data_IF_684126786180
#
_entry.id   IF_684126786180
#
_cell.length_a   1.000
_cell.length_b   1.000
_cell.length_c   1.000
_cell.angle_alpha   90.00
_cell.angle_beta   90.00
_cell.angle_gamma   90.00
#
_symmetry.space_group_name_H-M   'P 1'
#
loop_
_entity.id
_entity.type
_entity.pdbx_description
1 polymer ?
#
# COMPACT_ATOMS: atom_id res chain seq x y z
N UNK A 1 -0.83 22.55 -45.93
CA UNK A 1 0.47 21.88 -45.48
C UNK A 1 -0.19 22.60 -43.98
N UNK A 2 0.19 21.73 -43.20
CA UNK A 2 0.52 22.14 -41.53
C UNK A 2 -0.49 21.05 -40.25
N UNK A 3 -0.60 20.01 -40.73
CA UNK A 3 -1.51 19.12 -39.71
C UNK A 3 -0.80 17.42 -39.46
N UNK A 4 0.92 17.97 -39.45
CA UNK A 4 1.70 17.60 -38.89
C UNK A 4 2.82 17.60 -37.74
N UNK A 5 1.85 18.55 -36.90
CA UNK A 5 3.08 18.86 -36.25
C UNK A 5 3.11 17.88 -34.72
N UNK A 6 4.60 17.63 -34.36
CA UNK A 6 4.89 16.18 -33.51
C UNK A 6 4.30 16.54 -32.44
N UNK A 7 3.38 15.74 -31.76
CA UNK A 7 2.91 15.55 -30.55
C UNK A 7 3.79 16.20 -29.55
N UNK A 8 4.77 16.31 -29.61
CA UNK A 8 6.39 16.57 -28.71
C UNK A 8 6.19 18.34 -28.51
N UNK A 9 5.78 18.91 -29.87
CA UNK A 9 5.96 20.45 -29.79
C UNK A 9 4.28 20.92 -29.16
N UNK A 10 3.56 20.69 -29.36
CA UNK A 10 2.33 21.01 -28.30
C UNK A 10 2.45 21.10 -26.86
N UNK A 11 3.63 20.05 -26.34
CA UNK A 11 3.65 20.08 -24.65
C UNK A 11 4.39 21.35 -24.58
N UNK A 12 5.03 21.85 -25.87
CA UNK A 12 6.34 23.37 -25.58
C UNK A 12 5.52 24.77 -25.21
N UNK A 13 4.65 24.86 -26.19
CA UNK A 13 3.41 25.90 -26.32
C UNK A 13 2.31 26.03 -25.18
N UNK A 14 1.64 24.66 -24.70
CA UNK A 14 0.39 25.28 -24.28
C UNK A 14 1.58 26.35 -22.44
N UNK A 15 0.47 26.70 -22.09
CA UNK A 15 0.05 27.66 -21.05
C UNK A 15 -0.47 27.03 -20.10
N UNK A 16 -0.88 25.60 -20.52
CA UNK A 16 -1.16 25.02 -19.07
C UNK A 16 -0.24 23.81 -18.89
N UNK A 17 0.03 23.45 -17.79
CA UNK A 17 0.60 22.28 -17.91
C UNK A 17 -0.28 20.91 -17.65
N UNK A 18 -0.47 20.70 -19.05
CA UNK A 18 -1.37 19.27 -18.91
C UNK A 18 -0.51 18.04 -18.38
N UNK A 19 -1.45 17.09 -18.16
CA UNK A 19 -0.91 16.14 -17.72
C UNK A 19 -0.79 15.08 -19.23
N UNK A 20 -0.32 13.91 -19.33
CA UNK A 20 -0.29 13.16 -20.24
C UNK A 20 -1.05 12.59 -20.43
N UNK A 21 -2.03 12.53 -21.61
CA UNK A 21 -3.18 11.65 -21.50
C UNK A 21 -3.08 10.33 -21.39
N UNK A 22 -3.41 9.89 -20.35
CA UNK A 22 -3.32 8.08 -19.68
C UNK A 22 -4.58 7.66 -19.24
N UNK A 23 -5.72 8.12 -19.06
CA UNK A 23 -7.39 7.76 -18.62
C UNK A 23 -7.99 7.99 -19.91
N UNK A 24 -9.29 7.42 -19.74
CA UNK A 24 -10.45 7.46 -20.52
C UNK A 24 -10.74 9.36 -19.73
N UNK A 25 -11.77 9.74 -20.70
CA UNK A 25 -12.91 10.40 -20.29
C UNK A 25 -13.25 10.13 -19.08
N UNK A 26 -13.69 10.72 -17.56
CA UNK A 26 -14.78 10.38 -16.63
C UNK A 26 -16.24 10.33 -17.12
N UNK A 27 -16.62 9.56 -17.59
CA UNK A 27 -18.47 10.16 -17.99
C UNK A 27 -19.44 10.22 -16.69
N UNK A 28 -18.96 9.97 -15.53
CA UNK A 28 -19.58 10.08 -14.49
C UNK A 28 -19.53 11.60 -13.86
N UNK A 29 -21.04 12.14 -13.46
CA UNK A 29 -21.35 13.91 -12.98
C UNK A 29 -20.39 13.54 -11.60
N UNK A 30 -19.65 14.85 -11.02
CA UNK A 30 -19.44 14.81 -9.98
C UNK A 30 -20.27 15.02 -9.11
N UNK A 31 -20.24 14.44 -7.99
CA UNK A 31 -21.18 14.46 -6.44
C UNK A 31 -21.99 15.93 -6.45
N UNK A 32 -23.40 16.60 -6.74
CA UNK A 32 -23.54 17.61 -6.66
C UNK A 32 -23.77 17.51 -4.55
N UNK A 33 -23.17 18.70 -4.44
CA UNK A 33 -23.53 18.97 -2.99
C UNK A 33 -24.46 19.17 -3.01
N UNK A 34 -25.69 18.81 -2.44
CA UNK A 34 -27.02 18.93 -2.08
C UNK A 34 -28.19 17.96 -2.54
N UNK A 35 -27.78 16.99 -3.35
CA UNK A 35 -29.04 16.08 -3.82
C UNK A 35 -28.79 14.46 -3.54
N UNK A 36 -28.96 13.99 -2.48
CA UNK A 36 -29.50 13.07 -2.01
C UNK A 36 -30.89 13.20 -1.96
N UNK A 37 -31.15 13.72 -3.42
CA UNK A 37 -32.68 14.07 -3.58
C UNK A 37 -33.81 12.35 -3.60
N UNK A 38 -34.41 12.47 -2.74
CA UNK A 38 -35.46 11.23 -2.90
C UNK A 38 -36.24 11.85 -4.10
N UNK A 39 -36.17 11.04 -5.66
CA UNK A 39 -36.69 11.47 -6.35
C UNK A 39 -38.49 10.55 -5.76
N UNK A 40 -38.79 11.56 -5.43
CA UNK A 40 -40.67 11.16 -4.83
C UNK A 40 -41.41 11.34 -6.39
N UNK A 41 -41.35 10.41 -7.57
CA UNK A 41 -41.36 10.01 -8.52
C UNK A 41 -41.34 8.86 -9.29
N UNK A 42 -42.39 7.90 -9.21
CA UNK A 42 -42.24 6.52 -9.76
C UNK A 42 -40.94 6.23 -11.14
N UNK A 43 -40.19 6.19 -10.65
CA UNK A 43 -38.91 5.43 -10.85
C UNK A 43 -37.99 5.15 -10.05
N UNK A 44 -38.07 4.19 -9.29
CA UNK A 44 -36.41 3.90 -8.56
C UNK A 44 -35.25 3.36 -9.04
N UNK A 45 -34.51 4.57 -9.94
CA UNK A 45 -33.03 3.69 -10.90
C UNK A 45 -32.64 2.86 -9.81
N UNK A 46 -32.62 1.71 -9.99
CA UNK A 46 -32.11 0.49 -9.40
C UNK A 46 -30.08 0.78 -9.75
N UNK A 47 -30.13 2.35 -10.11
CA UNK A 47 -28.51 2.31 -9.87
C UNK A 47 -27.90 3.06 -8.93
N UNK A 48 -29.02 3.89 -7.95
CA UNK A 48 -28.38 4.66 -7.06
C UNK A 48 -27.43 3.77 -6.42
N UNK A 49 -26.23 3.96 -5.84
CA UNK A 49 -25.05 3.27 -5.07
C UNK A 49 -25.53 3.46 -3.50
N UNK A 50 -26.14 4.49 -2.88
CA UNK A 50 -26.29 4.59 -1.84
C UNK A 50 -27.63 4.49 -1.77
N UNK A 51 -28.25 4.47 -0.48
CA UNK A 51 -29.57 4.90 0.10
C UNK A 51 -29.45 6.12 0.87
N UNK A 52 -31.56 6.71 1.23
CA UNK A 52 -31.10 7.15 1.64
C UNK A 52 -30.15 7.92 3.37
N UNK A 53 -30.25 7.22 3.70
CA UNK A 53 -28.98 7.06 4.51
C UNK A 53 -27.52 6.94 4.86
N UNK A 54 -27.21 6.96 3.38
CA UNK A 54 -26.18 7.39 2.87
C UNK A 54 -25.37 6.01 3.27
N UNK A 55 -26.32 4.59 3.34
CA UNK A 55 -25.30 3.39 2.83
C UNK A 55 -25.18 2.77 1.58
N UNK A 56 -24.87 1.71 1.00
CA UNK A 56 -25.07 1.44 -0.02
C UNK A 56 -26.08 0.31 -0.23
N UNK A 57 -26.58 0.93 -1.10
CA UNK A 57 -27.64 0.22 -1.43
C UNK A 57 -27.63 -1.11 -1.56
N UNK A 58 -29.14 -2.09 -1.06
CA UNK A 58 -29.18 -3.31 -1.02
C UNK A 58 -29.19 -3.95 -3.55
N UNK A 59 -29.65 -2.79 -3.95
CA UNK A 59 -29.25 -3.45 -5.16
C UNK A 59 -27.92 -3.15 -5.90
N UNK A 60 -27.43 -1.81 -5.61
CA UNK A 60 -25.93 -2.35 -6.00
C UNK A 60 -25.11 -2.83 -5.69
N UNK A 61 -25.36 -3.22 -4.22
CA UNK A 61 -24.29 -4.34 -3.28
C UNK A 61 -24.88 -5.74 -4.40
N UNK A 62 -26.07 -6.03 -4.79
CA UNK A 62 -26.44 -7.62 -4.98
C UNK A 62 -25.34 -7.29 -6.53
N UNK A 63 -25.83 -6.23 -7.10
CA UNK A 63 -24.66 -5.97 -8.25
C UNK A 63 -23.09 -6.16 -8.10
N UNK A 64 -22.55 -5.73 -7.23
CA UNK A 64 -21.54 -5.79 -6.93
C UNK A 64 -21.22 -7.55 -6.17
N UNK A 65 -22.09 -7.68 -5.83
CA UNK A 65 -21.65 -9.02 -5.44
C UNK A 65 -21.84 -10.36 -6.47
N UNK A 66 -22.66 -10.35 -7.35
CA UNK A 66 -22.86 -11.09 -8.52
C UNK A 66 -21.67 -10.99 -9.45
N UNK A 67 -21.16 -9.83 -9.72
CA UNK A 67 -20.07 -9.69 -10.21
C UNK A 67 -18.71 -9.68 -9.55
N UNK A 68 -18.57 -10.37 -8.25
CA UNK A 68 -17.34 -10.54 -7.95
C UNK A 68 -17.26 -12.19 -7.70
N UNK A 69 -18.79 -12.97 -7.76
CA UNK A 69 -18.83 -14.28 -7.95
C UNK A 69 -18.38 -14.60 -9.39
N UNK A 70 -18.34 -14.18 -10.36
CA UNK A 70 -18.38 -14.13 -12.18
C UNK A 70 -16.93 -14.15 -12.47
N UNK A 71 -16.14 -12.80 -11.53
CA UNK A 71 -15.09 -12.62 -11.81
C UNK A 71 -14.39 -13.49 -11.00
N UNK A 72 -14.19 -14.19 -9.96
CA UNK A 72 -13.49 -15.45 -9.09
C UNK A 72 -13.52 -16.48 -10.01
N UNK A 73 -14.79 -17.12 -10.73
CA UNK A 73 -14.74 -18.27 -11.59
C UNK A 73 -13.79 -18.02 -12.18
N UNK A 74 -13.78 -17.05 -13.32
CA UNK A 74 -12.90 -16.46 -14.28
C UNK A 74 -11.24 -16.96 -13.81
N UNK A 75 -11.22 -15.79 -12.62
CA UNK A 75 -9.58 -16.16 -11.87
C UNK A 75 -9.41 -17.55 -11.96
N UNK A 76 -10.56 -18.23 -10.99
CA UNK A 76 -9.81 -19.55 -10.99
C UNK A 76 -9.76 -20.79 -12.07
N UNK A 77 -10.28 -20.23 -13.22
CA UNK A 77 -10.30 -20.74 -14.62
C UNK A 77 -8.70 -20.85 -14.55
N UNK A 78 -8.43 -19.45 -15.10
CA UNK A 78 -7.05 -18.60 -15.56
C UNK A 78 -5.68 -18.92 -14.55
N UNK A 79 -6.13 -18.83 -13.40
CA UNK A 79 -5.27 -19.77 -12.65
C UNK A 79 -4.53 -21.22 -12.58
N UNK A 80 -5.28 -21.90 -13.07
CA UNK A 80 -4.78 -23.49 -14.14
C UNK A 80 -3.66 -23.20 -14.73
N UNK A 81 -3.33 -22.10 -15.18
CA UNK A 81 -1.80 -22.24 -16.12
C UNK A 81 -1.15 -20.85 -15.98
N UNK A 82 -1.37 -20.05 -14.69
CA UNK A 82 0.03 -19.43 -13.74
C UNK A 82 0.75 -19.91 -13.26
N UNK A 83 2.05 -19.31 -13.03
CA UNK A 83 3.20 -19.77 -12.94
C UNK A 83 3.43 -20.75 -11.46
N UNK A 84 3.26 -22.04 -11.52
CA UNK A 84 3.50 -22.49 -10.42
C UNK A 84 4.66 -22.20 -9.07
N UNK A 85 5.64 -21.75 -9.32
CA UNK A 85 6.51 -21.18 -8.80
C UNK A 85 6.32 -20.04 -8.05
N UNK A 86 5.26 -19.04 -8.54
CA UNK A 86 5.00 -17.29 -7.71
C UNK A 86 4.44 -17.19 -7.05
N UNK A 87 5.34 -17.79 -5.81
CA UNK A 87 4.78 -17.49 -4.26
C UNK A 87 4.95 -16.08 -3.66
N UNK A 88 4.70 -15.43 -4.44
CA UNK A 88 5.12 -13.61 -3.89
C UNK A 88 3.26 -13.82 -3.36
N UNK A 89 3.35 -12.45 -3.31
CA UNK A 89 2.18 -11.57 -2.57
C UNK A 89 1.61 -10.89 -3.52
N UNK A 90 2.71 -10.66 -4.55
CA UNK A 90 2.31 -9.12 -5.32
C UNK A 90 1.38 -9.84 -6.62
N UNK A 91 1.72 -10.91 -6.68
CA UNK A 91 1.85 -11.52 -8.63
C UNK A 91 1.22 -12.94 -8.24
N UNK A 92 1.80 -13.82 -7.39
CA UNK A 92 1.76 -15.02 -6.95
C UNK A 92 0.39 -15.58 -5.84
N UNK A 93 0.48 -17.21 -5.63
CA UNK A 93 0.00 -17.83 -4.60
C UNK A 93 -0.84 -17.55 -3.49
N UNK A 94 0.31 -16.40 -2.92
CA UNK A 94 0.24 -15.41 -1.73
C UNK A 94 -1.45 -14.85 -1.72
N UNK A 95 -1.40 -13.72 -3.23
CA UNK A 95 -2.01 -12.78 -3.24
C UNK A 95 -3.29 -13.34 -3.35
N UNK A 96 -3.75 -14.50 -4.04
CA UNK A 96 -4.66 -15.09 -4.37
C UNK A 96 -5.35 -15.64 -2.65
N UNK A 97 -4.67 -16.27 -2.07
CA UNK A 97 -4.69 -16.39 -0.16
C UNK A 97 -4.98 -15.41 0.56
N UNK A 98 -4.53 -14.10 0.30
CA UNK A 98 -4.93 -13.06 0.47
C UNK A 98 -6.17 -12.52 0.30
N UNK A 99 -6.36 -12.88 -1.05
CA UNK A 99 -7.50 -12.33 -1.42
C UNK A 99 -8.85 -13.40 -1.06
N UNK A 100 -9.08 -14.44 -0.73
CA UNK A 100 -9.75 -15.50 0.02
C UNK A 100 -9.69 -15.49 1.13
N UNK A 101 -8.75 -15.45 2.17
CA UNK A 101 -9.14 -14.89 3.53
C UNK A 101 -9.75 -13.13 4.00
N UNK A 102 -9.65 -12.50 3.02
CA UNK A 102 -10.36 -11.31 2.68
C UNK A 102 -11.98 -11.52 2.42
N UNK A 103 -12.14 -12.87 1.23
CA UNK A 103 -13.94 -13.10 1.00
C UNK A 103 -14.10 -13.31 2.26
N UNK A 104 -13.28 -14.39 3.00
CA UNK A 104 -13.71 -14.97 4.13
C UNK A 104 -14.28 -14.08 5.48
N UNK A 105 -13.37 -12.82 5.19
CA UNK A 105 -13.36 -11.86 6.16
C UNK A 105 -15.36 -10.76 6.21
N UNK A 106 -15.33 -11.22 4.82
CA UNK A 106 -16.44 -10.55 4.15
C UNK A 106 -17.64 -11.22 4.36
N UNK A 107 -17.83 -12.37 3.85
CA UNK A 107 -18.79 -13.39 3.83
C UNK A 107 -19.24 -13.70 4.90
N UNK A 108 -18.10 -14.50 5.45
CA UNK A 108 -18.36 -15.76 6.56
C UNK A 108 -18.14 -16.92 6.13
N UNK A 109 -17.90 -16.96 5.17
CA UNK A 109 -18.12 -18.57 4.58
C UNK A 109 -16.50 -19.43 4.69
N UNK A 110 -16.99 -20.20 5.55
CA UNK A 110 -15.67 -21.29 5.71
C UNK A 110 -15.22 -21.75 4.26
N UNK A 111 -15.97 -22.31 3.50
CA UNK A 111 -15.55 -22.33 2.22
C UNK A 111 -13.96 -21.34 1.88
N UNK A 112 -13.96 -19.86 1.67
CA UNK A 112 -13.05 -19.27 1.51
C UNK A 112 -11.87 -19.08 2.21
N UNK A 113 -12.41 -19.52 3.31
CA UNK A 113 -11.11 -19.45 4.42
C UNK A 113 -10.22 -21.08 4.35
N UNK A 114 -11.33 -21.89 3.47
CA UNK A 114 -10.25 -23.32 2.93
C UNK A 114 -10.06 -23.37 1.84
N UNK A 115 -10.30 -22.20 0.70
CA UNK A 115 -9.51 -21.94 -0.44
C UNK A 115 -8.25 -21.44 0.21
N UNK A 116 -8.15 -20.72 1.33
CA UNK A 116 -7.30 -19.83 1.32
C UNK A 116 -5.66 -20.81 1.89
N UNK A 117 -6.59 -21.68 2.69
CA UNK A 117 -5.69 -22.45 3.30
C UNK A 117 -4.55 -23.64 2.27
N UNK A 118 -5.36 -23.89 0.78
CA UNK A 118 -4.71 -24.54 0.14
C UNK A 118 -3.53 -23.70 -0.57
N UNK A 119 -4.05 -22.37 -0.97
CA UNK A 119 -3.14 -21.70 -1.51
C UNK A 119 -1.39 -21.33 -0.45
N UNK A 120 -1.97 -21.79 0.81
CA UNK A 120 -1.08 -21.28 1.82
C UNK A 120 0.06 -22.46 1.62
N UNK A 121 -0.60 -23.83 1.73
CA UNK A 121 0.15 -24.79 1.82
C UNK A 121 0.82 -24.98 0.73
N UNK A 122 0.77 -24.32 -0.54
CA UNK A 122 1.60 -24.42 -1.53
C UNK A 122 2.39 -23.53 -1.71
N UNK A 123 2.31 -22.31 -1.40
CA UNK A 123 3.48 -21.13 -1.43
C UNK A 123 4.09 -21.47 0.28
N UNK A 124 3.75 -22.49 0.84
CA UNK A 124 5.14 -22.90 2.77
C UNK A 124 5.86 -24.03 1.61
N UNK A 125 5.88 -24.82 0.81
CA UNK A 125 6.52 -25.40 0.28
C UNK A 125 8.28 -25.15 -0.45
N UNK A 126 7.80 -23.87 -1.03
CA UNK A 126 8.71 -23.10 -2.17
C UNK A 126 9.39 -21.34 -2.00
N UNK A 127 9.53 -21.67 -0.62
CA UNK A 127 10.32 -20.39 0.27
C UNK A 127 11.76 -21.37 -0.03
N UNK A 128 12.58 -19.60 -0.50
CA UNK A 128 13.87 -19.67 -0.82
C UNK A 128 14.72 -18.86 0.15
N UNK A 129 14.36 -17.93 0.84
CA UNK A 129 14.62 -17.33 1.64
C UNK A 129 15.60 -15.96 1.13
N UNK A 130 15.56 -15.70 -0.40
CA UNK A 130 16.03 -14.38 -1.29
C UNK A 130 15.88 -13.62 -0.75
N UNK A 131 14.13 -13.34 -0.64
CA UNK A 131 13.29 -11.69 -0.66
C UNK A 131 12.54 -11.61 0.80
N UNK A 132 12.61 -10.97 1.51
CA UNK A 132 12.10 -10.69 2.93
C UNK A 132 10.88 -10.08 3.46
N UNK A 133 9.87 -9.13 1.87
CA UNK A 133 9.05 -8.53 2.05
C UNK A 133 7.47 -9.20 1.77
N UNK A 134 6.50 -8.44 2.55
CA UNK A 134 5.33 -9.04 2.40
C UNK A 134 5.43 -8.98 1.17
N UNK A 135 4.91 -8.09 -0.03
CA UNK A 135 4.87 -7.94 -1.21
C UNK A 135 5.29 -9.12 -2.02
N UNK A 136 7.10 -9.34 -1.66
CA UNK A 136 7.49 -9.89 -2.94
C UNK A 136 8.63 -11.11 -2.40
N UNK A 137 8.64 -11.35 -1.01
CA UNK A 137 9.49 -12.49 -0.74
C UNK A 137 8.27 -12.63 0.38
N UNK A 138 9.54 -13.56 1.33
CA UNK A 138 8.93 -15.14 1.66
C UNK A 138 8.10 -14.50 3.29
N UNK A 139 8.18 -13.04 3.78
CA UNK A 139 7.38 -12.86 5.00
C UNK A 139 6.14 -12.69 4.23
N UNK A 140 5.43 -12.44 3.10
CA UNK A 140 4.22 -12.68 2.61
C UNK A 140 3.57 -13.55 2.77
N UNK A 141 4.02 -15.02 2.33
CA UNK A 141 3.50 -16.40 2.72
C UNK A 141 3.61 -16.60 3.88
N UNK A 142 4.63 -16.76 4.78
CA UNK A 142 4.73 -16.49 6.09
C UNK A 142 3.94 -16.04 7.04
N UNK A 143 3.36 -14.51 6.63
CA UNK A 143 2.46 -13.94 7.83
C UNK A 143 0.65 -14.09 6.97
N UNK A 144 0.91 -14.26 6.17
CA UNK A 144 -0.58 -14.91 5.82
C UNK A 144 -1.04 -15.99 5.97
N UNK A 145 -0.04 -17.08 5.82
CA UNK A 145 -0.38 -18.25 6.78
C UNK A 145 -0.48 -18.54 8.10
N UNK A 146 0.08 -17.78 8.98
CA UNK A 146 0.31 -17.62 10.22
C UNK A 146 -1.20 -17.01 10.35
N UNK A 147 -1.76 -16.06 9.57
CA UNK A 147 -3.20 -15.41 9.90
C UNK A 147 -4.28 -16.40 9.77
N UNK A 148 -4.29 -17.70 8.62
CA UNK A 148 -4.97 -18.41 7.96
C UNK A 148 -5.14 -19.72 9.13
N UNK A 149 -3.68 -19.98 9.36
CA UNK A 149 -3.54 -20.92 10.50
C UNK A 149 -4.53 -20.78 11.85
N UNK A 150 -4.03 -19.24 12.48
CA UNK A 150 -4.56 -18.84 13.53
C UNK A 150 -6.21 -18.94 13.48
N UNK A 151 -6.59 -18.44 12.08
CA UNK A 151 -8.51 -18.86 12.39
C UNK A 151 -9.27 -19.65 11.91
N UNK A 152 -8.11 -20.57 11.87
CA UNK A 152 -8.25 -22.05 11.61
C UNK A 152 -8.36 -22.92 13.36
N UNK A 153 -8.21 -22.29 14.13
CA UNK A 153 -7.49 -22.64 15.26
C UNK A 153 -6.58 -23.74 15.55
N UNK A 154 -5.48 -23.77 14.55
CA UNK A 154 -4.51 -24.48 14.43
C UNK A 154 -2.76 -23.73 15.02
N UNK A 155 -3.06 -23.46 16.40
CA UNK A 155 -1.82 -22.63 16.85
C UNK A 155 -0.43 -23.07 16.81
N UNK A 156 -0.29 -24.45 16.29
CA UNK A 156 1.00 -24.87 15.89
C UNK A 156 1.73 -24.12 14.87
N UNK A 157 0.83 -24.14 13.67
CA UNK A 157 1.31 -24.50 12.37
C UNK A 157 1.31 -22.69 12.49
N UNK A 158 0.64 -21.82 12.79
CA UNK A 158 0.53 -20.57 13.46
C UNK A 158 1.73 -19.56 13.78
N UNK A 159 2.10 -20.57 15.24
CA UNK A 159 3.42 -19.97 15.97
C UNK A 159 4.14 -20.46 14.93
N UNK A 160 4.63 -21.61 13.86
CA UNK A 160 6.01 -21.75 13.36
C UNK A 160 5.54 -20.75 12.05
N UNK A 161 4.84 -20.23 11.59
CA UNK A 161 4.86 -19.43 10.44
C UNK A 161 5.25 -17.54 10.97
N UNK A 162 5.01 -17.67 12.38
CA UNK A 162 5.50 -16.11 13.10
C UNK A 162 7.00 -16.45 13.42
N UNK A 163 7.28 -17.56 14.12
CA UNK A 163 9.24 -18.00 14.43
C UNK A 163 9.69 -17.79 12.79
N UNK A 164 9.23 -18.26 12.13
CA UNK A 164 10.31 -18.20 10.68
C UNK A 164 10.01 -16.78 10.56
N UNK A 165 8.87 -16.06 10.16
CA UNK A 165 8.82 -14.94 10.24
C UNK A 165 10.29 -13.98 10.72
N UNK A 166 10.03 -13.94 11.61
CA UNK A 166 10.88 -13.90 12.85
C UNK A 166 12.46 -14.05 12.77
N UNK A 167 12.57 -15.27 11.64
CA UNK A 167 14.01 -15.25 11.73
C UNK A 167 14.46 -14.66 10.41
N UNK A 168 13.75 -14.00 9.41
CA UNK A 168 14.02 -13.08 8.17
C UNK A 168 14.87 -12.06 8.88
N UNK A 169 14.88 -11.07 9.92
CA UNK A 169 15.29 -10.24 11.00
C UNK A 169 16.78 -10.28 10.79
N UNK A 170 17.14 -11.41 10.71
CA UNK A 170 19.26 -11.56 10.60
C UNK A 170 19.10 -10.69 9.02
N UNK A 171 18.92 -10.89 7.83
CA UNK A 171 19.13 -10.76 6.84
C UNK A 171 18.15 -8.94 6.66
N UNK A 172 17.52 -8.37 6.84
CA UNK A 172 16.81 -7.23 7.25
C UNK A 172 18.24 -6.17 7.81
N UNK A 173 18.34 -6.74 9.14
CA UNK A 173 18.68 -5.40 10.32
C UNK A 173 20.74 -5.92 9.98
N UNK A 174 21.30 -7.04 9.31
CA UNK A 174 22.53 -6.92 9.17
C UNK A 174 23.19 -5.54 8.57
N UNK A 175 24.16 -5.26 8.66
CA UNK A 175 24.95 -3.68 8.27
C UNK A 175 25.73 -4.07 7.13
N UNK A 176 26.01 -5.20 6.34
CA UNK A 176 26.50 -5.51 5.30
C UNK A 176 25.47 -5.60 3.94
N UNK A 177 23.86 -5.29 4.53
CA UNK A 177 22.96 -5.36 3.67
C UNK A 177 22.85 -4.84 2.55
N UNK A 178 22.70 -4.66 1.55
CA UNK A 178 22.59 -3.76 0.63
C UNK A 178 21.08 -3.84 0.49
N UNK A 179 20.08 -3.83 1.07
CA UNK A 179 18.45 -4.03 1.18
C UNK A 179 18.23 -2.29 1.34
N UNK A 180 17.06 -2.37 0.30
CA UNK A 180 16.75 -0.94 0.21
C UNK A 180 15.14 -0.66 1.56
N UNK A 181 14.89 0.54 1.75
CA UNK A 181 13.92 0.59 2.96
C UNK A 181 12.29 0.67 2.21
N UNK A 182 12.37 0.33 1.07
CA UNK A 182 10.86 0.75 0.06
C UNK A 182 10.03 -0.53 0.36
N UNK A 183 8.61 -0.43 0.06
CA UNK A 183 7.95 -1.25 0.19
C UNK A 183 7.73 -2.82 -0.56
N UNK A 184 8.32 -2.81 -1.79
CA UNK A 184 8.31 -4.07 -2.54
C UNK A 184 9.28 -4.61 -2.12
N UNK A 185 10.85 -4.45 -1.84
CA UNK A 185 12.01 -4.93 -1.37
C UNK A 185 12.40 -5.35 -0.07
N UNK A 186 12.40 -3.89 0.50
CA UNK A 186 12.83 -3.08 1.20
C UNK A 186 12.40 -3.08 2.69
N UNK A 187 12.98 -3.12 3.75
CA UNK A 187 12.35 -2.82 4.99
C UNK A 187 11.21 -2.71 5.45
N UNK A 188 10.71 -1.14 4.82
CA UNK A 188 9.11 -1.43 5.16
C UNK A 188 8.24 -2.12 4.69
N UNK A 189 8.73 -3.46 3.68
CA UNK A 189 7.77 -4.40 3.07
C UNK A 189 8.03 -5.25 4.27
N UNK A 190 9.51 -5.49 4.65
CA UNK A 190 9.09 -6.36 5.95
C UNK A 190 8.28 -5.84 7.20
N UNK A 191 8.42 -4.78 7.53
CA UNK A 191 7.68 -4.15 8.68
C UNK A 191 6.33 -4.26 8.67
N UNK A 192 5.73 -3.72 7.49
CA UNK A 192 4.22 -4.24 6.80
C UNK A 192 3.67 -6.08 7.59
N UNK A 193 5.11 -7.10 7.33
CA UNK A 193 4.41 -8.30 7.18
C UNK A 193 4.26 -8.22 9.24
N UNK A 194 5.30 -7.59 10.01
CA UNK A 194 4.93 -7.90 11.20
C UNK A 194 3.58 -7.02 11.79
N UNK A 195 3.72 -5.83 11.01
CA UNK A 195 2.68 -4.97 11.98
C UNK A 195 1.32 -5.68 11.67
N UNK A 196 0.88 -6.20 9.64
CA UNK A 196 0.26 -6.93 9.76
C UNK A 196 -0.09 -8.27 10.35
N UNK A 197 1.18 -8.93 11.21
CA UNK A 197 0.21 -10.48 11.96
C UNK A 197 -0.43 -9.94 13.22
N UNK A 198 0.66 -8.35 13.73
CA UNK A 198 0.17 -8.33 15.11
C UNK A 198 -1.62 -7.66 15.16
N UNK A 199 -1.65 -6.94 14.32
CA UNK A 199 -3.05 -6.47 13.76
C UNK A 199 -4.27 -8.39 13.37
N UNK A 200 -3.73 -8.83 13.04
CA UNK A 200 -4.46 -9.70 12.69
C UNK A 200 -5.04 -11.20 13.43
N UNK A 201 -3.40 -11.60 14.28
CA UNK A 201 -3.41 -12.20 15.33
C UNK A 201 -3.43 -11.72 16.73
N UNK A 202 -2.73 -10.49 17.19
CA UNK A 202 -3.30 -9.93 18.44
C UNK A 202 -2.11 -8.98 18.58
N UNK A 203 -2.14 -7.99 19.36
CA UNK A 203 -1.01 -7.27 19.52
C UNK A 203 0.26 -7.16 19.70
N UNK A 204 0.35 -8.05 20.22
CA UNK A 204 1.87 -8.67 21.08
C UNK A 204 2.34 -10.13 20.58
N UNK A 205 1.62 -10.28 19.27
CA UNK A 205 2.11 -11.76 18.55
C UNK A 205 3.51 -11.01 18.14
N UNK A 206 4.11 -10.43 17.65
CA UNK A 206 5.80 -9.84 17.49
C UNK A 206 6.09 -8.69 18.48
N UNK A 207 7.11 -8.90 19.11
CA UNK A 207 6.95 -7.72 20.52
C UNK A 207 7.88 -6.54 19.84
N UNK A 208 7.53 -5.76 20.81
CA UNK A 208 7.87 -4.23 20.33
C UNK A 208 9.42 -4.17 20.12
N UNK A 209 10.32 -4.20 20.92
CA UNK A 209 11.81 -5.03 20.25
C UNK A 209 12.03 -4.90 18.92
N UNK A 210 11.30 -6.15 18.31
CA UNK A 210 11.44 -6.15 17.41
C UNK A 210 11.22 -5.21 16.32
N UNK A 211 10.00 -4.85 16.46
CA UNK A 211 9.42 -3.59 15.34
C UNK A 211 10.38 -2.15 15.47
N UNK A 212 11.21 -2.39 16.66
CA UNK A 212 11.96 -1.04 17.23
C UNK A 212 13.10 -1.45 16.10
N UNK A 213 13.51 -2.17 16.24
CA UNK A 213 14.92 -2.43 15.43
C UNK A 213 14.96 -2.50 14.25
N UNK A 214 13.46 -2.98 13.43
CA UNK A 214 13.48 -2.41 11.92
C UNK A 214 13.15 -0.98 11.71
N UNK A 215 12.46 -0.34 12.49
CA UNK A 215 11.90 1.07 12.72
C UNK A 215 13.35 1.89 12.98
N UNK A 216 14.56 1.36 13.48
CA UNK A 216 15.82 2.11 13.80
C UNK A 216 16.46 1.87 12.40
N UNK A 217 16.86 0.65 12.31
CA UNK A 217 17.39 0.44 10.85
C UNK A 217 16.92 1.24 9.64
N UNK A 218 15.63 1.76 9.41
CA UNK A 218 14.85 2.69 8.27
C UNK A 218 15.49 3.90 8.40
N UNK A 219 15.39 4.12 9.84
CA UNK A 219 15.86 5.70 10.25
C UNK A 219 17.21 6.01 9.80
N UNK A 220 17.98 5.47 10.23
CA UNK A 220 19.66 5.49 10.15
C UNK A 220 19.85 4.93 9.10
N UNK A 221 19.28 4.50 7.86
CA UNK A 221 19.32 4.43 6.57
C UNK A 221 19.15 5.68 5.95
N UNK A 222 18.04 5.94 6.52
CA UNK A 222 17.20 7.30 6.07
C UNK A 222 18.14 8.45 6.52
N UNK A 223 19.06 8.52 7.40
CA UNK A 223 19.76 9.86 8.04
C UNK A 223 20.77 9.79 7.03
N UNK A 224 21.70 8.96 6.90
CA UNK A 224 22.48 8.41 6.05
C UNK A 224 22.87 8.95 4.97
N UNK A 225 21.95 8.63 3.82
CA UNK A 225 21.41 8.97 3.05
C UNK A 225 20.83 10.42 2.35
N UNK A 226 20.81 11.23 3.83
CA UNK A 226 20.20 12.03 3.46
C UNK A 226 21.33 12.93 3.88
N UNK A 227 22.07 12.78 4.42
CA UNK A 227 23.53 13.23 4.64
C UNK A 227 24.39 13.15 3.84
N UNK A 228 24.37 12.09 2.65
CA UNK A 228 25.23 11.53 1.57
C UNK A 228 24.82 12.98 0.30
N UNK A 229 23.73 13.27 0.53
CA UNK A 229 22.41 13.88 -0.38
C UNK A 229 22.79 15.48 -0.24
N UNK A 230 23.35 16.08 0.79
CA UNK A 230 23.59 17.20 1.46
C UNK A 230 21.92 17.23 1.62
N UNK A 231 21.00 16.68 1.89
CA UNK A 231 19.67 17.04 1.65
C UNK A 231 18.89 16.81 3.76
N UNK A 232 19.98 17.20 4.72
CA UNK A 232 19.55 16.85 5.92
C UNK A 232 18.33 17.91 6.04
N UNK A 233 19.27 19.33 6.38
CA UNK A 233 17.85 21.07 6.52
C UNK A 233 16.81 20.77 5.88
N UNK A 234 16.42 19.78 4.59
CA UNK A 234 15.36 19.94 3.73
C UNK A 234 14.29 18.61 3.94
N UNK A 235 15.47 17.65 4.50
CA UNK A 235 14.50 16.28 4.27
C UNK A 235 15.78 15.31 4.91
N UNK A 236 14.91 15.23 6.43
CA UNK A 236 16.22 14.42 7.67
C UNK A 236 16.59 13.03 7.27
N UNK A 237 15.68 12.08 6.35
CA UNK A 237 15.11 11.02 6.61
C UNK A 237 15.23 11.31 4.58
N UNK A 238 15.74 10.15 3.96
CA UNK A 238 15.80 10.15 2.16
C UNK A 238 16.08 8.89 1.84
N UNK A 239 15.93 8.04 0.93
CA UNK A 239 15.56 6.79 0.26
C UNK A 239 15.83 7.26 -1.33
N UNK A 240 16.38 5.58 -1.72
CA UNK A 240 16.64 5.43 -2.94
C UNK A 240 16.75 3.96 -3.25
N UNK A 241 15.83 3.82 -4.04
CA UNK A 241 15.89 2.38 -5.09
C UNK A 241 16.45 2.54 -6.45
N UNK A 242 17.23 1.99 -6.65
CA UNK A 242 17.53 1.69 -8.24
C UNK A 242 18.08 2.87 -8.34
N UNK A 243 19.40 3.57 -7.70
CA UNK A 243 19.75 4.79 -7.88
C UNK A 243 18.59 5.82 -8.26
N UNK A 244 17.49 6.01 -7.63
CA UNK A 244 16.45 7.19 -7.81
C UNK A 244 15.72 7.21 -6.36
N UNK A 245 15.59 8.43 -6.63
CA UNK A 245 14.70 8.80 -5.11
C UNK A 245 13.19 8.86 -5.22
N UNK A 246 12.52 7.65 -5.56
CA UNK A 246 11.07 7.54 -5.56
C UNK A 246 10.55 8.10 -5.09
N UNK A 247 9.17 8.97 -5.50
CA UNK A 247 8.33 9.38 -4.36
C UNK A 247 7.09 9.08 -3.77
N UNK A 248 6.54 8.05 -4.75
CA UNK A 248 5.03 7.17 -4.62
C UNK A 248 5.27 6.28 -4.28
N UNK A 249 4.21 5.44 -3.12
CA UNK A 249 4.06 4.56 -2.27
C UNK A 249 4.60 3.27 -2.42
N UNK A 250 5.04 2.54 -3.88
CA UNK A 250 5.61 1.45 -4.06
C UNK A 250 7.16 1.42 -3.52
N UNK A 251 7.53 2.28 -4.38
CA UNK A 251 9.39 2.15 -4.00
C UNK A 251 9.89 3.60 -3.43
N UNK A 252 9.00 3.96 -3.09
CA UNK A 252 9.31 5.76 -2.34
C UNK A 252 9.15 6.19 -1.50
N UNK A 253 9.44 7.51 -1.04
CA UNK A 253 9.48 8.30 0.20
C UNK A 253 8.03 8.20 0.76
N UNK A 254 6.79 7.73 0.22
CA UNK A 254 5.17 7.60 0.59
C UNK A 254 5.16 6.57 1.07
N UNK A 255 5.72 5.55 0.64
CA UNK A 255 5.05 4.29 1.58
C UNK A 255 6.24 4.41 2.44
N UNK A 256 7.17 4.53 2.50
CA UNK A 256 8.17 4.51 3.91
C UNK A 256 7.53 4.88 4.84
N UNK A 257 7.63 6.85 4.82
CA UNK A 257 6.69 7.38 5.63
C UNK A 257 5.47 6.52 6.06
N UNK A 258 4.65 6.37 5.49
CA UNK A 258 3.24 5.74 5.80
C UNK A 258 3.46 4.55 6.60
N UNK A 259 4.62 3.99 6.78
CA UNK A 259 4.72 2.83 7.25
C UNK A 259 5.69 3.27 8.78
N UNK A 260 6.36 4.32 9.16
CA UNK A 260 6.80 4.91 9.90
C UNK A 260 5.80 5.88 10.96
N UNK A 261 4.49 6.28 10.40
CA UNK A 261 3.78 7.04 11.05
C UNK A 261 2.71 5.92 11.50
N UNK A 262 2.51 4.96 11.37
CA UNK A 262 1.61 3.55 12.10
C UNK A 262 1.90 4.05 13.53
N UNK A 263 0.56 3.91 13.92
CA UNK A 263 1.23 3.82 15.57
C UNK A 263 1.86 2.34 15.87
N UNK A 264 1.76 1.65 15.33
CA UNK A 264 1.77 -0.12 15.79
C UNK A 264 3.53 0.12 15.45
N UNK A 265 4.17 1.34 15.00
CA UNK A 265 5.47 0.91 14.23
C UNK A 265 6.10 2.17 15.53
N UNK A 266 4.99 2.42 16.86
CA UNK A 266 5.84 2.91 17.74
C UNK A 266 6.72 4.32 17.26
N UNK A 267 7.33 4.82 16.95
CA UNK A 267 8.14 5.58 16.53
C UNK A 267 8.14 6.41 17.88
N UNK A 268 8.79 7.37 18.64
CA UNK A 268 8.64 8.27 19.81
C UNK A 268 8.09 9.40 18.73
N UNK A 269 7.48 10.81 19.26
CA UNK A 269 6.75 11.77 18.81
C UNK A 269 8.04 12.44 18.65
N UNK A 270 9.12 12.78 19.41
CA UNK A 270 9.92 13.63 19.06
C UNK A 270 10.36 13.41 17.79
N UNK A 271 10.75 12.13 17.37
CA UNK A 271 11.15 11.15 16.37
C UNK A 271 10.24 11.96 14.89
N UNK A 272 9.24 11.80 14.83
CA UNK A 272 7.87 12.24 14.54
C UNK A 272 8.22 13.66 14.27
N UNK A 273 8.21 14.41 15.28
CA UNK A 273 8.04 15.71 14.96
C UNK A 273 9.29 16.89 13.85
N UNK A 274 10.89 16.07 14.52
CA UNK A 274 12.05 16.46 14.34
C UNK A 274 12.14 15.56 12.64
N UNK A 275 12.21 14.63 12.20
CA UNK A 275 12.29 13.66 11.41
C UNK A 275 11.83 13.56 10.51
N UNK A 276 10.51 12.88 10.39
CA UNK A 276 9.23 12.61 9.71
C UNK A 276 8.40 13.71 9.04
N UNK A 277 7.97 14.46 9.95
CA UNK A 277 7.03 15.82 9.72
C UNK A 277 8.03 17.10 8.56
N UNK A 278 9.10 16.99 8.81
CA UNK A 278 9.74 17.60 7.62
C UNK A 278 10.06 16.84 6.47
N UNK A 279 10.10 15.69 6.53
CA UNK A 279 9.81 14.77 5.37
C UNK A 279 8.84 15.40 4.36
N UNK A 280 7.48 14.80 5.16
CA UNK A 280 6.11 14.84 4.67
C UNK A 280 5.93 16.56 3.63
N UNK A 281 6.62 17.19 4.24
CA UNK A 281 6.57 18.43 3.75
C UNK A 281 7.26 18.77 2.58
N UNK A 282 8.32 18.00 2.64
CA UNK A 282 9.58 17.97 1.62
C UNK A 282 8.73 17.24 0.32
N UNK A 283 7.86 16.65 0.98
CA UNK A 283 7.30 15.34 -0.72
C UNK A 283 5.94 16.17 -1.02
N UNK A 284 4.92 16.77 0.09
CA UNK A 284 4.16 17.73 0.18
C UNK A 284 4.58 19.30 -1.33
N UNK A 285 5.90 19.23 -1.19
CA UNK A 285 6.83 20.69 -2.04
C UNK A 285 7.35 19.84 -3.42
N UNK A 286 6.74 18.83 -3.68
CA UNK A 286 7.15 17.93 -4.98
C UNK A 286 5.84 17.78 -5.79
N UNK A 287 4.51 18.30 -5.69
CA UNK A 287 3.13 18.41 -5.86
C UNK A 287 3.43 19.40 -7.34
N UNK A 288 2.70 18.49 -8.76
CA UNK A 288 2.43 19.15 -9.69
C UNK A 288 1.45 20.32 -10.05
N UNK A 289 1.72 21.31 -10.31
CA UNK A 289 0.30 22.06 -11.05
C UNK A 289 -1.23 21.53 -10.47
N UNK A 290 -0.86 20.25 -11.46
CA UNK A 290 -1.89 19.45 -11.61
C UNK A 290 -2.71 18.93 -10.49
N UNK A 291 -1.76 19.33 -9.27
CA UNK A 291 -2.01 18.51 -8.03
C UNK A 291 -1.46 16.53 -8.17
N UNK A 292 -0.82 15.99 -8.99
CA UNK A 292 -0.34 14.71 -9.15
C UNK A 292 1.06 15.32 -8.70
N UNK A 293 2.00 13.99 -8.60
CA UNK A 293 3.20 14.00 -8.27
C UNK A 293 4.18 13.07 -8.98
N UNK A 294 5.34 13.37 -9.08
CA UNK A 294 6.32 13.20 -9.79
C UNK A 294 6.72 11.64 -9.13
N UNK A 295 7.24 10.64 -10.20
CA UNK A 295 7.47 9.18 -9.68
C UNK A 295 8.87 9.36 -8.94
N UNK A 296 9.46 9.92 -9.64
CA UNK A 296 10.97 10.34 -8.83
C UNK A 296 11.41 11.68 -8.53
N UNK A 297 12.14 12.34 -7.37
CA UNK A 297 12.75 13.45 -7.23
C UNK A 297 13.31 14.48 -8.64
N UNK A 298 13.97 13.47 -9.56
CA UNK A 298 14.27 13.93 -11.04
C UNK A 298 13.38 13.62 -11.89
N UNK A 299 12.00 13.47 -11.68
CA UNK A 299 11.37 13.15 -12.76
C UNK A 299 10.44 14.57 -13.01
N UNK A 300 10.24 15.14 -14.19
CA UNK A 300 9.42 16.12 -14.56
C UNK A 300 8.36 16.15 -15.09
N UNK A 301 8.06 14.79 -15.16
CA UNK A 301 6.68 14.44 -16.43
C UNK A 301 5.91 14.26 -15.25
N UNK A 302 4.46 14.83 -15.84
CA UNK A 302 3.57 14.55 -14.89
C UNK A 302 2.48 13.46 -15.96
N UNK A 303 2.14 12.52 -15.46
CA UNK A 303 1.98 11.31 -16.60
C UNK A 303 1.13 9.97 -15.52
N UNK A 304 1.82 9.86 -14.24
CA UNK A 304 1.82 8.44 -13.46
C UNK A 304 0.30 8.84 -12.42
N UNK A 305 -0.80 8.03 -12.71
CA UNK A 305 -1.53 7.98 -11.89
C UNK A 305 -1.91 7.02 -11.24
N UNK A 306 -1.05 6.32 -10.52
CA UNK A 306 -0.85 5.39 -9.71
C UNK A 306 -0.75 5.01 -8.74
N UNK A 307 -1.57 4.14 -7.78
CA UNK A 307 -0.47 3.87 -6.57
C UNK A 307 0.70 3.87 -6.45
N UNK A 308 1.51 2.86 -7.00
CA UNK A 308 2.88 2.73 -7.41
C UNK A 308 3.63 4.23 -7.10
N UNK A 309 3.07 4.86 -8.09
CA UNK A 309 3.36 6.13 -8.62
C UNK A 309 2.69 7.24 -9.26
N UNK A 310 3.06 8.59 -8.38
CA UNK A 310 1.55 9.79 -8.46
C UNK A 310 0.84 9.89 -7.14
N UNK A 311 -0.32 10.57 -7.11
CA UNK A 311 -1.36 10.80 -6.16
C UNK A 311 -1.94 9.87 -5.67
N UNK A 312 -2.37 8.61 -6.49
CA UNK A 312 -3.29 7.35 -5.66
C UNK A 312 -2.52 6.41 -4.13
N UNK A 313 -0.79 6.86 -4.92
CA UNK A 313 0.30 6.53 -3.88
C UNK A 313 0.25 7.21 -2.26
N UNK A 314 0.11 8.54 -2.92
CA UNK A 314 1.34 10.00 -1.98
C UNK A 314 -0.42 10.11 -1.06
N UNK A 315 -1.29 9.62 -1.31
CA UNK A 315 -2.77 10.86 -0.46
C UNK A 315 -2.46 9.37 0.79
N UNK A 316 -2.52 8.55 0.58
CA UNK A 316 -2.25 7.44 2.18
C UNK A 316 -1.49 8.02 2.98
N UNK A 317 0.00 8.29 2.10
CA UNK A 317 0.85 9.19 3.46
C UNK A 317 0.45 10.77 3.85
N UNK A 318 -0.14 11.24 2.90
CA UNK A 318 -1.29 12.77 3.51
C UNK A 318 -2.12 12.51 4.32
N UNK A 319 -3.16 11.32 4.32
CA UNK A 319 -4.16 11.40 5.21
C UNK A 319 -3.37 10.40 6.34
N UNK A 320 -2.04 9.79 6.43
CA UNK A 320 -1.74 9.55 7.73
C UNK A 320 -1.24 10.50 8.41
N UNK A 321 -0.90 11.29 8.11
CA UNK A 321 -0.44 12.16 8.38
C UNK A 321 -0.36 13.38 9.09
N UNK A 322 -2.02 13.39 8.51
CA UNK A 322 -3.56 14.38 9.19
C UNK A 322 -3.65 13.89 10.26
N UNK A 323 -4.13 12.53 9.81
CA UNK A 323 -4.69 11.45 11.31
C UNK A 323 -3.66 11.73 12.82
N UNK A 324 -2.01 11.55 12.27
CA UNK A 324 -1.34 11.12 13.58
C UNK A 324 -1.36 13.00 13.85
N UNK A 325 -1.49 14.08 12.75
CA UNK A 325 -1.03 15.85 13.64
C UNK A 325 -2.49 15.50 14.53
N UNK A 326 -3.43 15.07 13.73
CA UNK A 326 -4.85 15.50 14.54
C UNK A 326 -5.10 14.39 16.03
N UNK A 327 -4.08 13.56 16.30
CA UNK A 327 -4.18 12.82 17.73
C UNK A 327 -3.15 13.88 18.09
N UNK A 328 -1.39 13.92 18.12
CA UNK A 328 -1.38 15.47 18.32
C UNK A 328 -1.82 16.80 18.90
N UNK A 329 -2.80 16.90 17.54
CA UNK A 329 -3.14 18.81 18.25
C UNK A 329 -4.89 18.31 18.79
N UNK A 330 -4.69 17.60 19.65
CA UNK A 330 -6.05 17.79 20.76
C UNK A 330 -5.70 19.51 21.36
N UNK A 331 -4.67 20.13 20.98
CA UNK A 331 -4.16 21.33 20.78
C UNK A 331 -4.01 21.99 19.35
N UNK A 332 -5.67 22.33 18.63
CA UNK A 332 -5.61 23.40 17.53
C UNK A 332 -4.88 23.47 16.26
N UNK A 333 -6.02 22.98 15.45
CA UNK A 333 -6.33 23.93 13.93
C UNK A 333 -5.59 23.83 12.85
N UNK A 334 -6.45 23.41 12.13
CA UNK A 334 -6.81 23.36 10.51
C UNK A 334 -5.91 23.28 9.54
N UNK A 335 -6.34 23.01 8.26
CA UNK A 335 -5.40 22.29 7.10
C UNK A 335 -5.39 23.66 6.29
#
# INVERSE_FOLDING_TARGET
MGDNMSKRLKLISATEAEMEERSFPNPYPDLEQGVLTSNSGADVDYNEPFDADGKVSAAFQKKVQNKIKDLLVQMEEGLKTADPHDFSTYTGWTGIALLYLQLHRVTQETSHLQRALDYVKRTMRILNGRKVTFLCGDAGPLAVGAVVYHKLDNSADSKDCVSRLLQLQRSVLSPDSEMPDELLYGRAGYLYALLYVNKEIGADTVDEETITKVVTAIIESGKNMSAEQKKTDRCPLLYEWHKKQYIGAAHGLAGIYYMLMQPAAKVHPDMQSELIRPCIDYVRHKKFRSGNFPSSLSNESDRLVHWCHGAPGVIHMLIMAYKVRSEYSLLSVQC
#
